data_IF_398222650598
#
_entry.id   IF_398222650598
#
_cell.length_a   1.000
_cell.length_b   1.000
_cell.length_c   1.000
_cell.angle_alpha   90.00
_cell.angle_beta   90.00
_cell.angle_gamma   90.00
#
_symmetry.space_group_name_H-M   'P 1'
#
loop_
_entity.id
_entity.type
_entity.pdbx_description
1 polymer ?
#
# COMPACT_ATOMS: atom_id res chain seq x y z
N UNK A 1 -9.37 -19.50 0.03
CA UNK A 1 -9.41 -18.50 -0.09
C UNK A 1 -9.54 -17.78 -1.73
N UNK A 2 -10.30 -17.15 -2.19
CA UNK A 2 -10.19 -16.55 -3.84
C UNK A 2 -9.84 -14.97 -3.78
N UNK A 3 -9.49 -14.63 -5.38
CA UNK A 3 -8.72 -13.35 -5.67
C UNK A 3 -9.97 -12.21 -5.16
N UNK A 4 -11.28 -12.72 -5.69
CA UNK A 4 -12.03 -11.43 -5.12
C UNK A 4 -12.39 -11.72 -3.86
N UNK A 5 -12.20 -12.54 -2.90
CA UNK A 5 -12.00 -12.09 -1.24
C UNK A 5 -11.37 -11.49 -0.96
N UNK A 6 -9.97 -11.93 -1.84
CA UNK A 6 -8.71 -10.66 -1.34
C UNK A 6 -9.10 -9.45 -1.05
N UNK A 7 -9.50 -9.40 -2.52
CA UNK A 7 -9.76 -7.77 -3.24
C UNK A 7 -10.79 -7.32 -2.23
N UNK A 8 -11.91 -7.86 -1.83
CA UNK A 8 -13.08 -6.96 -0.65
C UNK A 8 -12.19 -7.09 0.84
N UNK A 9 -11.39 -8.06 0.93
CA UNK A 9 -10.53 -7.79 2.34
C UNK A 9 -9.81 -6.69 2.22
N UNK A 10 -9.47 -6.30 1.47
CA UNK A 10 -8.39 -5.05 1.20
C UNK A 10 -9.37 -3.72 0.91
N UNK A 11 -10.48 -3.58 0.25
CA UNK A 11 -11.49 -2.47 0.18
C UNK A 11 -12.17 -2.08 1.03
N UNK A 12 -12.18 -3.19 2.53
CA UNK A 12 -13.19 -3.51 3.35
C UNK A 12 -11.98 -2.97 4.65
N UNK A 13 -10.87 -3.03 4.30
CA UNK A 13 -10.12 -2.96 5.31
C UNK A 13 -10.05 -1.52 6.65
N UNK A 14 -9.95 -1.70 7.76
CA UNK A 14 -10.01 -1.29 8.92
C UNK A 14 -9.50 -1.31 9.76
N UNK A 15 -8.57 -0.41 10.92
CA UNK A 15 -7.93 -0.48 12.41
C UNK A 15 -8.43 -1.58 12.94
N UNK A 16 -9.61 -1.98 13.20
CA UNK A 16 -10.53 -3.33 13.54
C UNK A 16 -10.52 -4.48 13.25
N UNK A 17 -10.13 -4.42 11.51
CA UNK A 17 -10.19 -5.62 10.83
C UNK A 17 -8.66 -6.23 10.70
N UNK A 18 -7.71 -5.54 11.07
CA UNK A 18 -5.95 -5.71 10.80
C UNK A 18 -5.71 -7.11 11.42
N UNK A 19 -6.53 -7.66 12.19
CA UNK A 19 -6.45 -9.00 12.86
C UNK A 19 -6.65 -10.38 11.93
N UNK A 20 -7.56 -9.28 10.83
CA UNK A 20 -8.07 -10.68 9.97
C UNK A 20 -7.05 -10.93 8.70
N UNK A 21 -6.16 -9.98 8.42
CA UNK A 21 -4.79 -10.24 7.86
C UNK A 21 -4.47 -12.06 7.97
N UNK A 22 -4.53 -12.39 9.48
CA UNK A 22 -4.54 -13.83 9.55
C UNK A 22 -5.26 -15.07 8.92
N UNK A 23 -6.29 -14.46 7.89
CA UNK A 23 -6.87 -15.22 7.14
C UNK A 23 -6.99 -15.43 5.83
N UNK A 24 -5.68 -14.27 5.34
CA UNK A 24 -5.43 -13.81 3.92
C UNK A 24 -3.56 -14.17 3.90
N UNK A 25 -2.72 -14.25 5.26
CA UNK A 25 -1.45 -14.43 4.60
C UNK A 25 -0.86 -15.81 5.55
N UNK A 26 0.18 -15.90 4.84
CA UNK A 26 1.13 -17.03 5.86
C UNK A 26 1.70 -15.84 6.92
N UNK A 27 2.20 -16.88 8.37
CA UNK A 27 2.74 -16.37 9.16
C UNK A 27 3.92 -15.88 8.63
N UNK A 28 4.94 -16.46 8.28
CA UNK A 28 6.01 -15.99 7.17
C UNK A 28 6.12 -14.71 5.69
N UNK A 29 4.83 -14.87 5.79
CA UNK A 29 4.67 -13.89 4.91
C UNK A 29 5.62 -12.63 4.76
N UNK A 30 6.07 -12.42 3.33
CA UNK A 30 7.34 -11.43 3.06
C UNK A 30 6.13 -10.61 2.84
N UNK A 31 6.64 -9.14 2.87
CA UNK A 31 6.24 -7.86 2.75
C UNK A 31 7.08 -6.75 2.67
N UNK A 32 7.05 -5.48 1.49
CA UNK A 32 7.42 -5.15 1.27
C UNK A 32 6.90 -3.92 0.51
N UNK A 33 7.39 -2.43 1.00
CA UNK A 33 7.21 -1.19 0.56
C UNK A 33 8.11 -0.05 0.13
N UNK A 34 8.14 1.06 -0.15
CA UNK A 34 9.27 1.89 -0.20
C UNK A 34 9.60 1.96 1.44
N UNK A 35 9.12 2.12 2.42
CA UNK A 35 9.40 2.19 3.63
C UNK A 35 9.94 1.08 4.67
N UNK A 36 8.88 -0.19 4.52
CA UNK A 36 9.26 -1.24 4.82
C UNK A 36 9.38 -2.36 4.42
N UNK A 37 10.02 -3.45 5.53
CA UNK A 37 10.45 -5.01 4.73
C UNK A 37 10.57 -5.66 5.73
N UNK A 38 9.41 -6.96 5.78
CA UNK A 38 9.29 -7.35 7.33
C UNK A 38 9.26 -8.79 6.23
N UNK A 39 9.04 -10.22 7.17
CA UNK A 39 9.01 -11.39 6.94
C UNK A 39 7.67 -12.11 7.91
N UNK A 40 7.33 -11.34 7.98
CA UNK A 40 6.20 -11.94 9.28
C UNK A 40 5.06 -11.27 9.07
N UNK A 41 4.00 -12.35 9.76
CA UNK A 41 2.35 -11.47 9.55
C UNK A 41 1.93 -10.46 10.92
N UNK A 42 2.80 -10.79 11.64
CA UNK A 42 3.17 -9.72 12.81
C UNK A 42 3.27 -8.08 12.39
N UNK A 43 4.55 -8.54 11.54
CA UNK A 43 5.27 -7.22 10.53
C UNK A 43 4.64 -6.62 10.17
N UNK A 44 3.58 -7.16 9.35
CA UNK A 44 2.49 -6.86 8.22
C UNK A 44 1.27 -6.04 9.13
N UNK A 45 1.14 -6.44 10.38
CA UNK A 45 0.01 -5.86 10.87
C UNK A 45 0.58 -5.18 11.50
N UNK A 46 1.80 -4.82 12.26
CA UNK A 46 1.81 -3.45 12.93
C UNK A 46 2.11 -2.61 11.60
N UNK A 47 2.32 -2.61 10.38
CA UNK A 47 2.47 -1.63 9.27
C UNK A 47 1.52 -1.04 9.19
N UNK A 48 0.51 -1.70 8.60
CA UNK A 48 -1.08 -1.16 8.54
C UNK A 48 -1.89 -0.87 9.99
N UNK A 49 -1.56 -1.28 10.94
CA UNK A 49 -1.53 -0.62 11.89
C UNK A 49 -1.28 0.89 11.85
N UNK A 50 -0.20 1.20 11.94
CA UNK A 50 0.68 2.10 11.64
C UNK A 50 0.76 3.24 10.86
N UNK A 51 0.37 3.11 9.58
CA UNK A 51 -0.52 3.70 8.98
C UNK A 51 -1.88 4.45 8.46
N UNK A 52 -2.65 3.32 9.68
CA UNK A 52 -4.24 3.70 10.12
C UNK A 52 -3.81 4.77 11.02
N UNK A 53 -2.58 4.81 11.69
CA UNK A 53 -2.86 6.02 13.14
C UNK A 53 -1.65 7.33 12.30
N UNK A 54 -1.77 7.20 11.10
CA UNK A 54 -1.17 8.58 10.40
C UNK A 54 -2.32 8.84 9.27
N UNK A 55 -3.19 8.51 9.09
CA UNK A 55 -4.51 8.77 8.10
C UNK A 55 -5.68 8.81 8.44
N UNK A 56 -6.74 9.75 7.80
CA UNK A 56 -7.75 9.67 8.33
C UNK A 56 -8.55 9.19 7.20
N UNK A 57 -9.52 8.45 7.09
CA UNK A 57 -10.82 7.86 5.87
C UNK A 57 -9.52 7.14 5.13
N UNK A 58 -9.05 6.36 5.04
CA UNK A 58 -8.20 5.56 4.33
C UNK A 58 -9.28 4.35 3.35
N UNK A 59 -9.20 4.16 2.34
CA UNK A 59 -9.90 3.68 1.68
C UNK A 59 -9.07 3.00 0.31
N UNK A 60 -8.28 1.64 0.00
CA UNK A 60 -8.09 1.41 -0.91
C UNK A 60 -9.26 0.68 -2.25
N UNK A 61 -8.78 1.18 -2.96
CA UNK A 61 -9.90 0.61 -4.41
C UNK A 61 -9.24 0.15 -5.15
N UNK A 62 -9.23 -1.78 -5.35
CA UNK A 62 -8.33 -2.24 -6.35
C UNK A 62 -9.19 -1.87 -7.92
N UNK A 63 -8.60 -1.26 -8.93
CA UNK A 63 -8.82 -0.56 -9.95
C UNK A 63 -8.62 -1.55 -11.64
N UNK A 64 -7.48 -2.06 -10.83
CA UNK A 64 -7.23 -3.52 -12.46
C UNK A 64 -6.40 -4.40 -11.70
N UNK A 65 -6.68 -5.56 -12.17
CA UNK A 65 -6.01 -6.82 -11.65
C UNK A 65 -5.66 -7.19 -12.88
N UNK A 66 -4.31 -8.16 -12.54
CA UNK A 66 -3.66 -8.73 -14.17
C UNK A 66 -2.93 -10.39 -13.22
N UNK A 67 -3.71 -11.08 -14.21
CA UNK A 67 -3.72 -12.37 -12.99
C UNK A 67 -2.41 -13.78 -13.48
N UNK A 68 -1.50 -13.79 -13.36
CA UNK A 68 -0.40 -14.90 -14.04
C UNK A 68 -0.23 -16.27 -13.67
N UNK A 69 0.14 -17.42 -13.91
CA UNK A 69 0.39 -18.95 -13.02
C UNK A 69 1.09 -18.21 -11.77
N UNK A 70 2.25 -17.27 -11.89
CA UNK A 70 3.18 -17.18 -10.29
C UNK A 70 2.82 -15.91 -9.73
N UNK A 71 1.67 -15.61 -9.74
CA UNK A 71 1.31 -14.44 -9.18
C UNK A 71 0.06 -13.54 -9.68
N UNK A 72 -0.27 -12.70 -9.06
CA UNK A 72 -0.85 -11.15 -9.29
C UNK A 72 -0.79 -10.06 -9.37
N UNK A 73 -0.90 -9.15 -10.28
CA UNK A 73 -0.33 -8.06 -9.89
C UNK A 73 -1.58 -7.03 -9.77
N UNK A 74 -2.07 -5.59 -9.01
CA UNK A 74 -3.07 -5.34 -8.48
C UNK A 74 -3.26 -3.97 -8.24
N UNK A 75 -3.29 -3.34 -9.29
CA UNK A 75 -3.50 -1.57 -9.62
C UNK A 75 -4.48 -1.05 -8.55
N UNK A 76 -3.91 0.01 -7.55
CA UNK A 76 -4.75 0.38 -6.92
C UNK A 76 -4.87 1.81 -6.76
N UNK A 77 -5.83 2.53 -6.13
CA UNK A 77 -5.75 3.92 -5.53
C UNK A 77 -6.14 3.62 -4.40
N UNK A 78 -5.39 4.50 -3.52
CA UNK A 78 -5.40 5.19 -2.30
C UNK A 78 -5.89 6.30 -1.75
N UNK A 79 -6.82 6.14 -1.43
CA UNK A 79 -7.30 7.62 -0.68
C UNK A 79 -7.36 7.88 0.65
N UNK A 80 -7.28 9.17 1.31
CA UNK A 80 -7.17 9.35 2.52
C UNK A 80 -6.99 10.73 2.77
N UNK A 81 -7.10 11.32 4.36
CA UNK A 81 -6.56 11.99 4.45
C UNK A 81 -5.51 11.85 5.54
N UNK A 82 -4.58 12.99 5.42
CA UNK A 82 -3.06 13.31 6.27
C UNK A 82 -3.60 13.42 7.57
N UNK A 83 -3.17 12.90 8.62
CA UNK A 83 -3.12 13.54 9.66
C UNK A 83 -1.68 14.70 10.24
N UNK A 84 -1.90 15.66 10.21
CA UNK A 84 -0.50 16.89 10.40
C UNK A 84 -0.76 17.19 11.89
N UNK A 85 0.05 17.38 13.25
CA UNK A 85 -0.20 18.06 14.11
C UNK A 85 -1.28 18.02 14.50
N UNK A 86 -2.33 16.91 14.25
CA UNK A 86 -3.57 16.96 15.24
C UNK A 86 -4.48 17.48 14.11
N UNK A 87 -4.25 18.12 13.17
CA UNK A 87 -5.10 18.22 11.87
C UNK A 87 -5.12 17.50 10.43
N UNK A 88 -6.47 17.20 10.35
CA UNK A 88 -6.63 16.93 8.76
C UNK A 88 -6.56 17.62 7.59
N UNK A 89 -5.24 17.36 6.70
CA UNK A 89 -5.41 17.90 5.68
C UNK A 89 -6.73 17.79 4.49
N UNK A 90 -6.71 18.43 3.73
CA UNK A 90 -7.49 17.84 1.98
C UNK A 90 -7.57 16.41 1.66
N UNK A 91 -8.03 15.87 0.82
CA UNK A 91 -8.29 14.67 0.45
C UNK A 91 -7.20 13.93 -0.32
N UNK A 92 -6.36 13.15 -0.33
CA UNK A 92 -5.19 12.65 -1.07
C UNK A 92 -5.01 11.62 -2.26
N UNK A 93 -5.06 11.36 -3.13
CA UNK A 93 -4.72 9.88 -3.78
C UNK A 93 -3.60 9.57 -3.98
N UNK A 94 -2.95 8.50 -3.59
CA UNK A 94 -1.86 7.82 -4.24
C UNK A 94 -2.16 6.39 -5.14
N UNK A 95 -1.57 6.05 -6.32
CA UNK A 95 -1.41 5.45 -7.10
C UNK A 95 -0.61 4.00 -7.06
N UNK A 96 -0.77 2.96 -7.08
CA UNK A 96 0.11 1.95 -6.85
C UNK A 96 -0.19 0.75 -7.42
N UNK A 97 0.55 -0.62 -7.58
CA UNK A 97 0.70 -1.64 -7.54
C UNK A 97 1.17 -2.88 -6.80
N UNK A 98 0.39 -3.79 -5.87
CA UNK A 98 0.95 -4.91 -5.40
C UNK A 98 1.33 -6.17 -6.38
N UNK A 99 2.55 -6.49 -6.05
CA UNK A 99 3.08 -7.84 -6.53
C UNK A 99 2.57 -9.35 -5.52
N UNK A 100 1.81 -9.67 -5.87
CA UNK A 100 1.21 -10.64 -4.68
C UNK A 100 1.60 -12.10 -5.18
N UNK A 101 1.95 -13.20 -4.65
CA UNK A 101 2.51 -14.87 -4.70
C UNK A 101 1.56 -15.13 -3.70
N UNK A 102 1.31 -16.57 -3.81
CA UNK A 102 0.50 -17.59 -3.05
C UNK A 102 1.24 -18.41 -2.42
N UNK A 103 0.80 -19.19 -1.46
CA UNK A 103 1.34 -20.24 -0.89
C UNK A 103 0.75 -21.48 -1.15
N UNK A 104 0.81 -23.18 -0.88
CA UNK A 104 -0.08 -23.53 -1.87
C UNK A 104 -1.43 -23.99 -0.87
N UNK A 105 -1.66 -23.59 -0.32
CA UNK A 105 -2.47 -23.01 1.06
C UNK A 105 -3.72 -21.85 -0.05
N UNK A 106 -3.21 -21.52 -0.55
CA UNK A 106 -4.01 -19.90 -1.21
C UNK A 106 -3.67 -18.67 -0.18
N UNK A 107 -3.04 -18.54 0.65
CA UNK A 107 -2.70 -17.54 1.53
C UNK A 107 -1.87 -16.89 0.46
N UNK A 108 -1.54 -15.56 0.80
CA UNK A 108 -0.50 -14.79 0.37
C UNK A 108 0.70 -15.05 1.09
N UNK A 109 2.06 -15.12 0.57
CA UNK A 109 2.84 -15.72 1.63
C UNK A 109 4.40 -14.65 1.15
N UNK A 110 3.94 -13.42 -0.48
CA UNK A 110 4.86 -12.72 -1.01
C UNK A 110 3.89 -11.33 -1.39
N UNK A 111 4.46 -10.04 -1.02
CA UNK A 111 3.40 -9.23 -1.14
C UNK A 111 4.81 -8.01 -1.09
N UNK A 112 4.82 -7.12 -2.63
CA UNK A 112 5.18 -6.11 -2.67
C UNK A 112 4.50 -4.77 -3.10
N UNK A 113 4.45 -3.46 -2.40
CA UNK A 113 3.75 -2.78 -2.81
C UNK A 113 4.80 -2.16 -3.58
N UNK A 114 4.35 -1.24 -5.01
CA UNK A 114 5.04 -0.32 -5.93
C UNK A 114 4.40 0.72 -6.19
N UNK A 115 5.18 1.84 -5.27
CA UNK A 115 4.70 3.13 -5.79
C UNK A 115 5.57 4.24 -5.61
N UNK A 116 5.10 5.65 -6.24
CA UNK A 116 6.23 6.24 -6.65
C UNK A 116 6.34 7.23 -5.39
N UNK A 117 7.03 7.11 -4.56
CA UNK A 117 7.13 7.92 -2.71
C UNK A 117 7.61 9.42 -3.16
N UNK A 118 8.47 9.90 -4.69
CA UNK A 118 9.04 10.82 -4.66
C UNK A 118 7.64 11.69 -5.47
N UNK A 119 6.43 11.17 -6.47
CA UNK A 119 5.67 11.96 -7.15
C UNK A 119 4.47 11.84 -5.57
N UNK A 120 4.11 11.08 -5.21
CA UNK A 120 3.01 10.57 -4.92
C UNK A 120 2.87 11.11 -3.06
N UNK A 121 4.39 11.46 -2.75
CA UNK A 121 4.27 12.07 -1.26
C UNK A 121 5.55 13.14 -1.06
N UNK A 122 6.84 12.62 -1.69
CA UNK A 122 8.15 14.03 -1.19
C UNK A 122 7.63 15.41 -2.12
N UNK A 123 7.39 15.02 -3.33
CA UNK A 123 7.20 16.27 -4.07
C UNK A 123 5.35 17.42 -3.38
N UNK A 124 4.60 16.68 -2.22
CA UNK A 124 3.76 17.38 -1.83
C UNK A 124 4.18 17.92 -1.17
N UNK A 125 5.77 17.61 -0.05
CA UNK A 125 5.93 18.51 0.72
C UNK A 125 6.51 19.83 0.61
N UNK A 126 6.58 20.60 1.45
CA UNK A 126 6.61 22.00 0.93
C UNK A 126 7.89 22.52 0.57
N UNK A 127 9.32 21.71 1.68
CA UNK A 127 10.32 21.88 1.21
C UNK A 127 11.28 20.80 0.10
N UNK A 128 10.34 19.67 0.51
CA UNK A 128 11.22 18.54 0.52
C UNK A 128 10.93 18.55 -1.36
N UNK A 129 9.42 19.00 -1.76
CA UNK A 129 8.80 18.69 -2.78
C UNK A 129 9.44 19.84 -3.64
N UNK A 130 10.15 20.81 -3.33
CA UNK A 130 10.44 21.82 -4.16
C UNK A 130 11.75 21.29 -4.80
N UNK A 131 13.13 20.51 -3.98
CA UNK A 131 13.64 19.94 -4.52
C UNK A 131 13.41 18.59 -5.01
N UNK A 132 12.51 18.04 -4.78
CA UNK A 132 12.02 17.11 -5.92
C UNK A 132 11.66 17.54 -7.38
N UNK A 133 11.22 18.29 -7.47
CA UNK A 133 10.48 18.79 -8.80
C UNK A 133 12.01 19.19 -9.38
N UNK A 134 12.57 19.97 -8.96
CA UNK A 134 14.15 20.56 -9.45
C UNK A 134 14.32 19.33 -9.74
N UNK A 135 14.62 18.52 -9.10
CA UNK A 135 15.38 17.17 -10.01
C UNK A 135 14.71 16.44 -10.63
N UNK A 136 13.39 16.56 -10.91
CA UNK A 136 12.69 16.06 -11.84
C UNK A 136 12.82 16.65 -13.15
N UNK A 137 12.53 17.77 -13.23
CA UNK A 137 12.67 19.20 -14.16
C UNK A 137 14.20 18.54 -15.01
N UNK A 138 15.36 18.45 -13.95
CA UNK A 138 16.71 18.37 -14.10
C UNK A 138 16.74 17.29 -15.48
N UNK A 139 16.26 16.10 -14.92
CA UNK A 139 16.42 14.16 -15.46
C UNK A 139 15.15 14.41 -16.29
N UNK A 140 14.40 15.23 -16.58
CA UNK A 140 13.46 15.01 -17.67
C UNK A 140 14.09 15.35 -18.90
N UNK A 141 13.69 14.63 -19.84
CA UNK A 141 13.92 14.71 -21.44
C UNK A 141 13.49 16.49 -21.75
N UNK A 142 13.77 17.27 -22.17
CA UNK A 142 13.61 18.62 -22.51
C UNK A 142 12.41 18.60 -23.79
#
# INVERSE_FOLDING_TARGET
MSLPELINFYHDLTPERVERFAEFYTENAYFKDPFNEVHSLDGIKKIFSHMFKQVAEPRFTVVEQLVADNGVMLVWEFHFRAKMLGKCAGSQMMRGVSHLRFASDGRVNYHRDYWDAAEELYMKLPAVGLLMRGLRRALATP
#
